data_IF_428315040716
#
_entry.id   IF_428315040716
#
_cell.length_a   1.000
_cell.length_b   1.000
_cell.length_c   1.000
_cell.angle_alpha   90.00
_cell.angle_beta   90.00
_cell.angle_gamma   90.00
#
_symmetry.space_group_name_H-M   'P 1'
#
loop_
_entity.id
_entity.type
_entity.pdbx_description
1 polymer ?
#
# COMPACT_ATOMS: atom_id res chain seq x y z
N UNK A 1 40.21 -31.43 4.71
CA UNK A 1 38.55 -30.94 3.90
C UNK A 1 37.41 -29.98 5.39
N UNK A 2 37.25 -29.21 5.01
CA UNK A 2 36.54 -27.79 5.08
C UNK A 2 36.77 -27.60 7.13
N UNK A 3 36.43 -26.16 7.59
CA UNK A 3 36.72 -24.97 6.72
C UNK A 3 36.87 -24.15 7.64
N UNK A 4 37.69 -23.11 7.81
CA UNK A 4 38.55 -22.06 8.90
C UNK A 4 37.18 -21.08 7.98
N UNK A 5 36.82 -20.21 8.46
CA UNK A 5 37.20 -18.53 8.78
C UNK A 5 36.30 -17.73 9.09
N UNK A 6 36.21 -16.96 10.17
CA UNK A 6 36.10 -16.52 10.70
C UNK A 6 36.35 -14.66 10.06
N UNK A 7 35.16 -13.42 10.34
CA UNK A 7 36.04 -12.01 10.51
C UNK A 7 36.21 -11.58 9.35
N UNK A 8 35.48 -10.31 9.24
CA UNK A 8 35.77 -8.69 8.69
C UNK A 8 35.66 -8.09 7.22
N UNK A 9 34.79 -7.63 7.71
CA UNK A 9 34.86 -6.03 7.08
C UNK A 9 36.30 -5.46 7.07
N UNK A 10 36.55 -5.06 5.70
CA UNK A 10 36.81 -3.26 5.20
C UNK A 10 36.96 -2.96 3.61
N UNK A 11 36.28 -1.98 2.82
CA UNK A 11 36.65 -0.68 1.98
C UNK A 11 38.30 -1.48 1.17
N UNK A 12 38.05 -1.00 -0.29
CA UNK A 12 39.34 -0.06 -0.88
C UNK A 12 38.48 0.30 -2.08
N UNK A 13 38.33 1.71 -2.37
CA UNK A 13 38.15 2.48 -3.01
C UNK A 13 39.18 2.40 -4.37
N UNK A 14 38.60 2.56 -5.77
CA UNK A 14 39.04 3.10 -6.89
C UNK A 14 38.27 3.67 -7.75
N UNK A 15 37.59 4.25 -7.78
CA UNK A 15 37.89 5.68 -8.63
C UNK A 15 38.26 5.57 -9.82
N UNK A 16 37.78 5.68 -11.41
CA UNK A 16 36.87 6.68 -12.12
C UNK A 16 37.27 6.78 -13.36
N UNK A 17 37.24 6.60 -14.06
CA UNK A 17 37.24 6.90 -15.76
C UNK A 17 37.01 7.27 -16.49
N UNK A 18 36.70 8.66 -16.65
CA UNK A 18 35.68 9.82 -17.25
C UNK A 18 34.70 9.43 -18.60
N UNK A 19 33.34 10.18 -17.73
CA UNK A 19 32.86 11.43 -18.20
C UNK A 19 33.82 11.86 -19.41
N UNK A 20 33.22 11.51 -20.43
CA UNK A 20 33.00 12.24 -21.98
C UNK A 20 31.64 11.85 -22.58
N UNK A 21 30.37 11.62 -22.25
CA UNK A 21 29.70 11.69 -23.67
C UNK A 21 28.24 12.28 -22.90
N UNK A 22 28.67 13.47 -22.38
CA UNK A 22 27.43 14.99 -22.67
C UNK A 22 26.32 15.11 -23.26
N UNK A 23 24.82 14.95 -23.12
CA UNK A 23 24.16 15.95 -23.30
C UNK A 23 24.13 16.11 -24.81
N UNK A 24 22.90 14.97 -25.43
CA UNK A 24 22.13 15.56 -26.89
C UNK A 24 20.93 15.07 -27.01
N UNK A 25 20.12 15.34 -26.36
CA UNK A 25 18.41 14.73 -26.89
C UNK A 25 17.70 14.61 -25.45
N UNK A 26 17.06 15.46 -25.00
CA UNK A 26 15.67 15.83 -24.06
C UNK A 26 15.09 14.48 -24.29
N UNK A 27 14.73 13.88 -23.29
CA UNK A 27 13.01 13.48 -22.75
C UNK A 27 12.53 12.47 -23.12
N UNK A 28 11.90 11.38 -22.35
CA UNK A 28 11.15 10.38 -22.13
C UNK A 28 10.92 9.39 -23.48
N UNK A 29 10.97 7.90 -22.58
CA UNK A 29 9.90 6.92 -22.86
C UNK A 29 10.06 5.86 -21.90
N UNK A 30 9.39 5.79 -20.97
CA UNK A 30 9.45 4.28 -19.95
C UNK A 30 7.82 4.23 -20.57
N UNK A 31 7.42 2.79 -21.25
CA UNK A 31 6.66 2.10 -21.60
C UNK A 31 6.26 0.96 -20.70
N UNK A 32 5.31 0.65 -19.76
CA UNK A 32 4.54 -0.49 -19.77
C UNK A 32 2.86 0.00 -19.88
N UNK A 33 2.16 -0.90 -20.59
CA UNK A 33 1.49 -1.17 -21.78
C UNK A 33 -0.18 -1.00 -20.44
N UNK A 34 -1.02 -0.61 -21.16
CA UNK A 34 -1.75 0.77 -20.02
C UNK A 34 -3.28 0.10 -19.77
N UNK A 35 -3.55 1.41 -19.01
CA UNK A 35 -5.48 1.43 -18.68
C UNK A 35 -5.42 2.97 -18.85
N UNK A 36 -5.86 3.51 -19.57
CA UNK A 36 -6.60 4.82 -19.58
C UNK A 36 -7.69 5.03 -19.52
N UNK A 37 -7.74 4.87 -18.12
CA UNK A 37 -8.81 5.36 -16.99
C UNK A 37 -9.51 6.69 -17.53
N UNK A 38 -9.04 7.91 -17.86
CA UNK A 38 -9.63 8.83 -18.59
C UNK A 38 -10.85 8.39 -19.70
N UNK A 39 -10.46 7.34 -20.50
CA UNK A 39 -11.39 7.58 -21.84
C UNK A 39 -13.04 6.98 -21.53
N UNK A 40 -13.05 5.71 -20.05
CA UNK A 40 -13.74 5.08 -19.66
C UNK A 40 -14.75 5.52 -18.92
N UNK A 41 -14.58 7.03 -18.28
CA UNK A 41 -15.13 7.82 -17.22
C UNK A 41 -15.48 8.76 -17.60
N UNK A 42 -15.04 9.43 -19.22
CA UNK A 42 -15.89 10.43 -19.64
C UNK A 42 -17.40 9.72 -20.34
N UNK A 43 -17.37 8.64 -20.21
CA UNK A 43 -18.64 7.58 -20.94
C UNK A 43 -19.69 7.73 -19.39
N UNK A 44 -18.96 7.43 -18.45
CA UNK A 44 -20.14 7.53 -17.58
C UNK A 44 -20.58 8.61 -16.69
N UNK A 45 -19.96 10.03 -17.02
CA UNK A 45 -20.20 11.42 -16.73
C UNK A 45 -21.80 11.90 -17.60
N UNK A 46 -21.99 11.43 -18.92
CA UNK A 46 -22.73 11.89 -19.69
C UNK A 46 -24.12 11.02 -19.31
N UNK A 47 -24.45 10.31 -18.54
CA UNK A 47 -25.83 9.51 -18.44
C UNK A 47 -26.59 10.02 -16.86
N UNK A 48 -26.10 10.82 -16.51
CA UNK A 48 -26.65 11.46 -14.87
C UNK A 48 -26.64 13.00 -14.74
N UNK A 49 -26.52 14.02 -15.89
CA UNK A 49 -27.52 15.11 -15.90
C UNK A 49 -28.69 14.58 -16.27
N UNK A 50 -29.74 15.06 -15.05
CA UNK A 50 -31.12 15.29 -15.07
C UNK A 50 -31.81 14.62 -13.68
N UNK A 51 -31.99 16.06 -12.80
CA UNK A 51 -32.70 15.66 -11.42
C UNK A 51 -32.16 16.56 -10.52
N UNK A 52 -32.73 17.93 -10.23
CA UNK A 52 -32.52 18.57 -9.02
C UNK A 52 -32.72 18.16 -7.80
N UNK A 53 -32.44 18.57 -6.48
CA UNK A 53 -32.43 19.57 -5.51
C UNK A 53 -31.01 19.27 -4.51
N UNK A 54 -31.67 20.32 -3.64
CA UNK A 54 -30.41 21.27 -3.15
C UNK A 54 -30.10 20.30 -1.09
N UNK A 55 -29.18 19.64 -0.98
CA UNK A 55 -28.22 19.32 0.57
C UNK A 55 -27.14 19.80 0.65
N UNK A 56 -26.87 20.54 0.95
CA UNK A 56 -25.44 21.13 1.88
C UNK A 56 -25.14 19.00 2.47
N UNK A 57 -23.81 18.70 2.49
CA UNK A 57 -23.69 17.64 2.76
C UNK A 57 -22.54 17.53 3.25
N UNK A 58 -21.71 17.89 4.53
CA UNK A 58 -20.51 18.11 5.60
C UNK A 58 -19.40 16.38 5.15
N UNK A 59 -18.31 16.57 4.69
CA UNK A 59 -17.28 15.56 4.66
C UNK A 59 -17.74 14.29 4.10
N UNK A 60 -17.43 13.65 2.46
CA UNK A 60 -17.64 12.62 2.25
C UNK A 60 -16.60 11.65 2.26
N UNK A 61 -16.32 11.19 3.32
CA UNK A 61 -15.58 9.99 3.42
C UNK A 61 -16.43 8.81 2.99
N UNK A 62 -15.81 8.16 1.75
CA UNK A 62 -16.79 6.47 1.42
C UNK A 62 -16.64 5.46 2.48
N UNK A 63 -18.14 5.59 2.70
CA UNK A 63 -18.83 5.32 3.43
C UNK A 63 -18.75 3.65 3.30
N UNK A 64 -17.90 3.24 2.78
CA UNK A 64 -17.36 1.87 2.34
C UNK A 64 -16.41 1.20 2.69
N UNK A 65 -16.12 0.81 4.01
CA UNK A 65 -14.49 0.47 4.42
C UNK A 65 -14.12 -0.23 3.42
N UNK A 66 -14.51 -1.34 3.28
CA UNK A 66 -13.89 -2.34 1.98
C UNK A 66 -14.55 -2.34 0.95
N UNK A 67 -13.85 -2.52 0.17
CA UNK A 67 -14.35 -2.64 -1.35
C UNK A 67 -14.99 -3.53 -1.91
N UNK A 68 -15.89 -4.19 -1.83
CA UNK A 68 -16.61 -5.43 -2.56
C UNK A 68 -16.75 -5.42 -3.28
N UNK A 69 -15.85 -5.34 -4.91
CA UNK A 69 -15.45 -6.04 -5.80
C UNK A 69 -14.06 -6.99 -5.73
N UNK A 70 -13.50 -6.46 -4.24
CA UNK A 70 -11.74 -6.83 -4.22
C UNK A 70 -12.09 -8.10 -3.38
N UNK A 71 -13.04 -7.63 -2.66
CA UNK A 71 -14.13 -9.20 -1.71
C UNK A 71 -14.42 -9.89 -2.37
N UNK A 72 -15.08 -9.84 -3.36
CA UNK A 72 -15.65 -10.75 -4.32
C UNK A 72 -14.60 -11.49 -5.33
N UNK A 73 -14.12 -10.94 -5.80
CA UNK A 73 -12.57 -11.04 -6.21
C UNK A 73 -11.73 -12.17 -5.81
N UNK A 74 -11.56 -12.00 -4.56
CA UNK A 74 -10.98 -13.28 -3.50
C UNK A 74 -11.72 -14.30 -3.07
N UNK A 75 -13.13 -14.05 -3.15
CA UNK A 75 -14.02 -15.26 -2.64
C UNK A 75 -13.74 -15.72 -4.21
N UNK A 76 -14.25 -15.33 -5.53
CA UNK A 76 -14.22 -16.01 -6.76
C UNK A 76 -12.92 -16.52 -7.50
N UNK A 77 -11.77 -15.81 -7.10
CA UNK A 77 -10.70 -16.07 -8.51
C UNK A 77 -9.71 -16.51 -7.26
N UNK A 78 -9.50 -16.44 -5.70
CA UNK A 78 -8.54 -17.08 -5.18
C UNK A 78 -8.81 -18.19 -4.18
N UNK A 79 -10.22 -17.95 -3.83
CA UNK A 79 -11.00 -18.78 -2.78
C UNK A 79 -11.64 -20.05 -3.77
N UNK A 80 -12.04 -20.11 -4.77
CA UNK A 80 -12.64 -20.74 -5.94
C UNK A 80 -13.86 -20.58 -4.88
N UNK A 81 -14.44 -19.75 -4.45
CA UNK A 81 -15.33 -20.05 -4.02
C UNK A 81 -15.87 -20.64 -2.48
N UNK A 82 -14.48 -21.12 -1.87
CA UNK A 82 -14.26 -21.49 -0.16
C UNK A 82 -14.56 -20.55 0.46
N UNK A 83 -15.46 -20.89 1.60
CA UNK A 83 -16.20 -19.96 2.76
C UNK A 83 -14.83 -19.94 3.74
N UNK A 84 -13.89 -21.76 3.82
CA UNK A 84 -13.24 -21.79 4.86
C UNK A 84 -11.49 -20.89 4.38
N UNK A 85 -11.31 -21.41 3.14
CA UNK A 85 -9.75 -20.52 3.03
C UNK A 85 -10.00 -19.36 2.94
N UNK A 86 -11.08 -18.55 2.45
CA UNK A 86 -11.48 -17.03 2.76
C UNK A 86 -11.90 -16.57 4.12
N UNK A 87 -11.94 -17.75 5.18
CA UNK A 87 -11.66 -16.90 6.34
C UNK A 87 -10.53 -17.29 7.37
N UNK A 88 -9.51 -18.21 6.40
CA UNK A 88 -8.50 -18.18 6.81
C UNK A 88 -7.68 -17.28 6.32
N UNK A 89 -7.68 -16.96 5.29
CA UNK A 89 -6.69 -15.36 4.55
C UNK A 89 -7.27 -14.03 5.70
N UNK A 90 -8.55 -14.26 5.50
CA UNK A 90 -8.65 -12.66 6.11
C UNK A 90 -8.34 -12.90 8.20
N UNK A 91 -8.04 -14.30 8.36
CA UNK A 91 -7.79 -14.29 9.77
C UNK A 91 -6.29 -14.10 9.73
N UNK A 92 -5.06 -14.61 8.67
CA UNK A 92 -3.90 -14.28 8.67
C UNK A 92 -3.99 -12.91 8.26
N UNK A 93 -4.73 -12.24 7.72
CA UNK A 93 -4.67 -10.81 7.60
C UNK A 93 -4.61 -10.14 9.08
N UNK A 94 -5.96 -10.50 9.84
CA UNK A 94 -5.61 -9.57 10.82
C UNK A 94 -4.96 -10.20 12.17
N UNK A 95 -4.42 -11.46 12.24
CA UNK A 95 -3.16 -11.13 13.01
C UNK A 95 -2.09 -10.97 12.56
N UNK A 96 -1.72 -10.86 11.41
CA UNK A 96 -0.39 -10.30 10.55
C UNK A 96 -0.27 -8.60 11.12
N UNK A 97 -1.52 -7.66 10.48
CA UNK A 97 -1.44 -6.26 10.46
C UNK A 97 -0.75 -5.57 11.49
N UNK A 98 -1.74 -6.04 12.92
CA UNK A 98 -1.20 -5.71 14.07
C UNK A 98 0.94 -5.51 14.68
N UNK A 99 0.82 -6.79 14.01
CA UNK A 99 2.68 -6.41 14.26
C UNK A 99 3.13 -5.87 13.40
N UNK A 100 2.59 -6.00 12.05
CA UNK A 100 3.20 -5.14 11.02
C UNK A 100 3.19 -3.10 11.35
N UNK A 101 1.79 -2.77 12.01
CA UNK A 101 2.07 -1.59 12.46
C UNK A 101 2.89 -1.57 13.64
N UNK A 102 3.19 -2.50 14.38
CA UNK A 102 4.10 -2.25 15.38
C UNK A 102 5.70 -1.89 14.94
N UNK A 103 5.97 -3.14 13.92
CA UNK A 103 7.13 -2.68 13.17
C UNK A 103 7.22 -1.29 12.66
N UNK A 104 6.49 -0.76 11.92
CA UNK A 104 6.13 0.30 11.41
C UNK A 104 6.42 1.56 12.38
N UNK A 105 6.02 1.42 13.25
CA UNK A 105 6.07 2.47 14.55
C UNK A 105 7.89 2.59 15.22
N UNK A 106 7.80 1.20 15.53
CA UNK A 106 9.62 0.85 15.87
C UNK A 106 10.65 1.74 14.88
N UNK A 107 10.36 1.46 13.63
CA UNK A 107 10.62 1.61 12.60
C UNK A 107 10.84 3.43 12.19
N UNK A 108 9.67 3.97 12.61
CA UNK A 108 9.57 5.40 12.46
C UNK A 108 10.08 6.08 14.32
N UNK A 109 10.49 5.64 15.19
CA UNK A 109 10.93 6.21 16.40
C UNK A 109 12.29 5.87 16.24
N UNK A 110 12.90 4.57 15.42
CA UNK A 110 14.07 4.37 15.58
C UNK A 110 14.83 5.23 14.36
N UNK A 111 13.61 5.59 13.55
CA UNK A 111 14.44 6.60 12.61
C UNK A 111 14.84 5.67 11.12
N UNK A 112 14.86 4.55 10.98
CA UNK A 112 15.14 3.60 9.96
C UNK A 112 13.86 3.70 8.90
N UNK A 113 14.20 4.54 8.21
CA UNK A 113 13.64 4.41 6.87
C UNK A 113 13.25 3.49 5.90
N UNK A 114 14.40 1.94 6.06
CA UNK A 114 14.22 0.87 5.47
C UNK A 114 12.91 0.08 5.61
N UNK A 115 13.40 -0.28 6.87
CA UNK A 115 12.28 -0.97 7.45
C UNK A 115 10.82 -0.80 7.41
N UNK A 116 10.59 0.87 7.36
CA UNK A 116 9.44 1.65 7.42
C UNK A 116 9.06 1.19 5.70
N UNK A 117 9.66 1.51 4.82
CA UNK A 117 9.05 1.61 3.58
C UNK A 117 9.03 -0.34 3.48
N UNK A 118 9.74 -1.32 3.46
CA UNK A 118 9.70 -3.11 3.75
C UNK A 118 8.03 -2.81 4.33
N UNK A 119 8.14 -2.83 5.65
CA UNK A 119 6.41 -3.11 6.20
C UNK A 119 5.09 -2.27 5.69
N UNK A 120 5.68 -0.87 5.37
CA UNK A 120 4.88 0.15 4.63
C UNK A 120 4.03 -1.11 3.64
N UNK A 121 5.49 -1.10 2.55
CA UNK A 121 4.89 -1.75 1.45
C UNK A 121 3.93 -3.22 1.36
N UNK A 122 4.63 -4.41 2.63
CA UNK A 122 3.48 -5.16 2.46
C UNK A 122 2.24 -4.94 2.83
N UNK A 123 2.27 -4.14 3.85
CA UNK A 123 1.44 -4.07 4.96
C UNK A 123 -0.20 -3.25 3.86
N UNK A 124 0.90 -2.68 2.45
CA UNK A 124 -0.23 -1.61 1.42
C UNK A 124 -0.56 -2.69 0.46
N UNK A 125 -0.02 -4.11 0.02
CA UNK A 125 -0.08 -5.02 -0.50
C UNK A 125 -1.62 -6.02 -0.08
N UNK A 126 -1.50 -6.40 0.87
CA UNK A 126 -2.01 -7.06 1.91
C UNK A 126 -3.56 -6.45 2.07
N UNK A 127 -3.43 -4.76 2.56
CA UNK A 127 -4.71 -4.38 2.40
C UNK A 127 -5.37 -4.16 1.33
N UNK A 128 -4.80 -4.25 -0.18
CA UNK A 128 -5.28 -3.80 -1.37
C UNK A 128 -6.19 -4.72 -1.65
N UNK A 129 -5.66 -6.27 -1.05
CA UNK A 129 -6.21 -7.94 -1.71
C UNK A 129 -7.30 -7.87 -0.62
N UNK A 130 -7.42 -7.59 0.32
CA UNK A 130 -9.08 -7.53 1.23
C UNK A 130 -10.10 -6.31 0.83
N UNK A 131 -9.27 -5.26 -0.10
CA UNK A 131 -10.27 -4.21 -0.44
C UNK A 131 -10.74 -3.07 0.48
N UNK A 132 -9.58 -3.09 1.68
CA UNK A 132 -9.09 -1.79 2.53
C UNK A 132 -8.04 -0.84 1.74
N UNK A 133 -8.79 -0.18 0.85
CA UNK A 133 -8.38 0.72 -0.29
C UNK A 133 -7.81 2.20 0.41
N UNK A 134 -8.24 2.52 1.95
CA UNK A 134 -8.31 3.89 2.39
C UNK A 134 -6.81 3.59 3.17
N UNK A 135 -6.64 2.38 3.71
CA UNK A 135 -5.61 1.72 4.68
C UNK A 135 -4.35 1.45 3.59
N UNK A 136 -4.76 1.03 2.62
CA UNK A 136 -3.50 0.60 1.65
C UNK A 136 -2.79 1.65 1.32
N UNK A 137 -3.44 3.24 1.06
CA UNK A 137 -3.42 4.56 0.54
C UNK A 137 -2.40 5.08 1.82
N UNK A 138 -2.76 4.92 3.13
CA UNK A 138 -1.68 5.51 4.26
C UNK A 138 -0.64 4.59 4.23
N UNK A 139 -0.80 3.13 3.89
CA UNK A 139 0.55 2.71 3.86
C UNK A 139 1.38 2.76 2.48
N UNK A 140 0.69 3.61 1.44
CA UNK A 140 1.62 4.16 0.61
C UNK A 140 2.47 5.25 0.68
N UNK A 141 1.77 6.35 1.40
CA UNK A 141 2.19 7.56 2.07
C UNK A 141 3.08 7.18 2.90
N UNK A 142 3.39 5.92 4.04
CA UNK A 142 4.37 5.33 4.75
C UNK A 142 5.38 4.82 3.76
N UNK A 143 5.21 4.09 2.75
CA UNK A 143 6.01 3.61 1.94
C UNK A 143 6.82 4.91 1.34
N UNK A 144 6.39 5.58 1.21
CA UNK A 144 6.92 6.99 0.17
C UNK A 144 7.81 7.69 0.95
N UNK A 145 7.22 7.85 2.25
CA UNK A 145 8.34 8.31 3.57
C UNK A 145 9.46 7.81 3.65
N UNK A 146 9.58 6.54 4.11
CA UNK A 146 10.28 5.60 3.92
C UNK A 146 11.23 5.56 2.70
N UNK A 147 11.19 5.20 1.36
CA UNK A 147 11.96 5.87 0.29
C UNK A 147 12.63 6.80 0.26
N UNK A 148 11.64 8.62 0.58
CA UNK A 148 12.22 9.70 0.73
C UNK A 148 12.98 9.79 1.44
N UNK A 149 13.06 8.58 2.71
CA UNK A 149 13.94 9.06 4.24
C UNK A 149 13.49 10.20 4.56
N UNK A 150 12.29 10.56 4.30
CA UNK A 150 11.20 11.49 5.29
C UNK A 150 10.89 11.00 6.13
N UNK A 151 10.73 10.95 7.35
CA UNK A 151 10.12 10.35 8.17
C UNK A 151 9.44 11.49 8.85
N UNK A 152 8.87 12.97 8.81
CA UNK A 152 8.66 13.66 9.85
C UNK A 152 6.65 13.80 10.12
N UNK A 153 6.31 13.57 8.97
CA UNK A 153 4.93 13.02 8.95
C UNK A 153 4.62 11.95 9.02
N UNK A 154 5.33 11.22 9.36
CA UNK A 154 5.15 9.06 9.42
C UNK A 154 4.18 8.96 10.80
N UNK A 155 4.61 9.24 11.49
CA UNK A 155 3.79 8.95 12.86
C UNK A 155 2.47 9.79 12.84
N UNK A 156 2.06 10.96 11.90
CA UNK A 156 1.01 11.40 12.07
C UNK A 156 0.35 10.68 10.95
N UNK A 157 0.54 10.12 9.52
CA UNK A 157 0.23 8.85 8.78
C UNK A 157 -0.15 7.60 9.75
N UNK A 158 0.78 7.43 10.45
CA UNK A 158 0.93 5.92 11.20
C UNK A 158 -0.24 6.08 11.88
N UNK A 159 -0.74 6.95 12.62
CA UNK A 159 -2.06 7.03 13.37
C UNK A 159 -3.07 6.94 12.74
N UNK A 160 -3.32 7.46 11.75
CA UNK A 160 -4.53 7.30 10.69
C UNK A 160 -4.39 6.07 10.28
N UNK A 161 -3.59 5.61 9.68
CA UNK A 161 -3.58 3.92 8.98
C UNK A 161 -4.11 3.03 10.48
N UNK A 162 -3.59 3.49 11.88
CA UNK A 162 -3.96 2.43 13.17
C UNK A 162 -5.37 2.84 13.15
N UNK A 163 -6.24 3.97 13.38
CA UNK A 163 -7.65 4.13 13.05
C UNK A 163 -8.33 3.50 12.19
N UNK A 164 -8.12 3.71 10.95
CA UNK A 164 -8.87 2.78 9.89
C UNK A 164 -8.53 1.77 10.07
N UNK A 165 -7.61 1.17 10.56
CA UNK A 165 -7.50 -0.73 10.45
C UNK A 165 -8.45 -0.67 11.62
N UNK A 166 -8.58 -0.47 12.53
CA UNK A 166 -9.75 -0.67 13.54
C UNK A 166 -11.29 -1.14 12.56
N UNK A 167 -11.06 0.05 11.68
CA UNK A 167 -12.62 -0.04 10.39
C UNK A 167 -12.63 -1.30 10.01
N UNK A 168 -11.72 -1.36 9.13
CA UNK A 168 -11.41 -2.77 8.34
C UNK A 168 -11.57 -3.82 9.59
N UNK A 169 -11.06 -3.91 10.47
CA UNK A 169 -10.99 -5.29 11.45
C UNK A 169 -12.77 -5.26 11.58
N UNK A 170 -13.29 -4.50 12.38
CA UNK A 170 -14.58 -4.35 12.64
C UNK A 170 -15.25 -4.82 11.25
N UNK A 171 -15.34 -4.33 10.21
CA UNK A 171 -15.90 -5.37 8.67
C UNK A 171 -15.40 -5.81 8.45
N UNK A 172 -14.04 -6.51 8.09
CA UNK A 172 -13.74 -8.05 7.78
C UNK A 172 -14.29 -9.08 9.19
N UNK A 173 -14.59 -8.64 10.09
CA UNK A 173 -14.94 -9.84 11.44
C UNK A 173 -16.82 -10.08 10.85
N UNK A 174 -17.07 -8.89 10.16
CA UNK A 174 -18.33 -8.99 9.29
C UNK A 174 -18.57 -9.88 8.50
N UNK A 175 -17.55 -9.98 7.77
CA UNK A 175 -17.61 -10.53 6.48
C UNK A 175 -17.56 -12.50 6.87
N UNK A 176 -16.70 -12.75 7.63
CA UNK A 176 -16.47 -13.89 8.47
C UNK A 176 -17.84 -14.17 9.11
N UNK A 177 -18.45 -13.99 9.62
CA UNK A 177 -20.32 -14.60 10.36
C UNK A 177 -20.89 -15.00 9.01
#
# INVERSE_FOLDING_TARGET
MLQCQSLGMITANAMQGDREKCLAAGMNDYTTKPIRIDDLTNALRNCQKQGVSNIEIVENMPNNILDASALKELKDIICNNDAEQFIEIIQCYLEDTPQRLQSIQDAITQGDAKTLQLEAHALKSSSAIVGAKTLSEFCKDLEDSGRNKNLAEAPSKLSKAMTEYQRVEAALQLECK
#
